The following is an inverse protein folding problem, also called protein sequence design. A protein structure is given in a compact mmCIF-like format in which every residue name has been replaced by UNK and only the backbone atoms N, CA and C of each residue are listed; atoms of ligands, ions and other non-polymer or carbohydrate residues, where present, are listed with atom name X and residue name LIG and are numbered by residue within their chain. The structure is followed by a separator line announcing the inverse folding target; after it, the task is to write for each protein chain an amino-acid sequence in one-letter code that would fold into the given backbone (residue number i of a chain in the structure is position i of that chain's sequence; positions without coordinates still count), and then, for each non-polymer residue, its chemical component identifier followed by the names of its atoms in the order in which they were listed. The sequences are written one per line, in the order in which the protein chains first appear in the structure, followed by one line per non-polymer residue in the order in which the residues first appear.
data_IF_763609840372
#
_entry.id   IF_763609840372
#
_cell.length_a   1.000
_cell.length_b   1.000
_cell.length_c   1.000
_cell.angle_alpha   90.00
_cell.angle_beta   90.00
_cell.angle_gamma   90.00
#
_symmetry.space_group_name_H-M   'P 1'
#
loop_
_entity.id
_entity.type
_entity.pdbx_description
1 polymer ?
#
# COMPACT_ATOMS: atom_id res chain seq x y z
N UNK A 1 -1.81 -17.08 3.19
CA UNK A 1 -0.95 -16.45 4.26
C UNK A 1 -1.76 -15.39 5.16
N UNK A 2 -1.18 -15.65 6.80
CA UNK A 2 -1.90 -14.14 7.36
C UNK A 2 -1.55 -13.02 6.80
N UNK A 3 -0.54 -12.52 5.71
CA UNK A 3 -0.44 -11.10 5.22
C UNK A 3 -1.44 -11.06 4.08
N UNK A 4 -1.93 -12.65 3.13
CA UNK A 4 -2.65 -12.29 2.42
C UNK A 4 -4.11 -11.80 2.99
N UNK A 5 -4.69 -13.05 3.68
CA UNK A 5 -6.00 -12.63 4.04
C UNK A 5 -6.02 -10.88 5.03
N UNK A 6 -4.92 -10.71 5.53
CA UNK A 6 -5.72 -9.29 5.80
C UNK A 6 -5.19 -7.92 4.78
N UNK A 7 -4.73 -7.87 3.70
CA UNK A 7 -4.83 -7.30 2.45
C UNK A 7 -6.29 -7.78 1.80
N UNK A 8 -6.35 -9.07 1.46
CA UNK A 8 -7.80 -9.06 1.05
C UNK A 8 -9.02 -8.31 2.11
N UNK A 9 -9.01 -8.41 3.55
CA UNK A 9 -9.62 -7.54 4.20
C UNK A 9 -9.79 -6.42 3.85
N UNK A 10 -8.79 -5.78 3.62
CA UNK A 10 -8.50 -4.46 3.08
C UNK A 10 -8.61 -4.06 1.78
N UNK A 11 -8.67 -4.68 0.59
CA UNK A 11 -9.25 -4.75 -0.60
C UNK A 11 -10.99 -4.82 -0.68
N UNK A 12 -11.44 -5.97 -0.01
CA UNK A 12 -12.66 -6.10 0.39
C UNK A 12 -13.27 -4.63 1.04
N UNK A 13 -12.84 -4.23 2.26
CA UNK A 13 -13.35 -3.04 2.85
C UNK A 13 -13.07 -1.75 1.38
N UNK A 14 -12.06 -1.49 0.35
CA UNK A 14 -12.22 -0.59 -0.10
C UNK A 14 -13.12 -0.69 -0.82
N UNK A 15 -13.87 -1.65 -1.14
CA UNK A 15 -14.74 -1.66 -2.71
C UNK A 15 -16.14 -0.31 -1.46
N UNK A 16 -16.61 -0.83 -0.54
CA UNK A 16 -17.12 -0.02 0.34
C UNK A 16 -16.92 1.25 0.85
N UNK A 17 -15.57 1.83 0.56
CA UNK A 17 -15.05 2.93 1.28
C UNK A 17 -15.57 4.31 0.85
N UNK A 18 -16.19 5.28 2.24
CA UNK A 18 -17.14 6.62 1.81
C UNK A 18 -18.68 5.79 1.57
N UNK A 19 -18.93 4.59 1.73
CA UNK A 19 -20.46 4.14 1.20
C UNK A 19 -21.03 3.74 2.46
N UNK A 20 -20.15 2.27 2.72
CA UNK A 20 -20.90 1.70 4.27
C UNK A 20 -19.93 1.28 5.00
N UNK A 21 -19.77 1.42 6.29
CA UNK A 21 -19.09 0.46 7.06
C UNK A 21 -19.51 -1.12 7.03
N UNK A 22 -18.81 -1.94 7.22
CA UNK A 22 -18.81 -3.65 7.23
C UNK A 22 -18.87 -3.84 8.32
N UNK A 23 -19.47 -5.10 8.31
CA UNK A 23 -19.84 -6.26 9.33
C UNK A 23 -18.55 -7.34 9.22
N UNK A 24 -18.86 -8.14 10.71
CA UNK A 24 -17.27 -9.29 10.52
C UNK A 24 -18.30 -10.44 9.64
N UNK A 25 -19.61 -10.51 10.00
CA UNK A 25 -20.23 -11.28 9.16
C UNK A 25 -20.38 -11.42 7.06
N UNK A 26 -19.94 -10.07 7.00
CA UNK A 26 -20.12 -9.48 5.29
C UNK A 26 -18.64 -9.90 5.28
N UNK A 27 -17.46 -9.39 5.95
CA UNK A 27 -15.98 -10.03 6.17
C UNK A 27 -15.84 -11.62 5.67
N UNK A 28 -16.29 -12.46 6.87
CA UNK A 28 -16.62 -13.90 6.36
C UNK A 28 -17.41 -14.78 5.68
N UNK A 29 -18.52 -14.08 4.86
CA UNK A 29 -19.11 -14.43 4.09
C UNK A 29 -18.37 -14.31 2.48
N UNK A 30 -17.45 -13.20 2.40
CA UNK A 30 -16.69 -12.87 1.24
C UNK A 30 -15.06 -14.02 1.50
N UNK A 31 -14.92 -14.00 2.81
CA UNK A 31 -12.88 -14.52 2.46
C UNK A 31 -13.22 -16.31 3.17
N UNK A 32 -14.64 -16.75 3.58
CA UNK A 32 -14.88 -18.41 4.14
C UNK A 32 -13.82 -18.30 5.38
N UNK A 33 -13.26 -17.50 6.06
CA UNK A 33 -13.20 -17.79 7.11
C UNK A 33 -13.31 -17.68 8.94
N UNK A 34 -13.65 -18.63 9.47
CA UNK A 34 -13.97 -18.53 10.96
C UNK A 34 -14.03 -17.46 11.52
N UNK A 35 -14.87 -16.95 12.63
CA UNK A 35 -15.01 -15.36 12.80
C UNK A 35 -13.66 -15.18 13.81
N UNK A 36 -13.10 -16.00 14.79
CA UNK A 36 -11.97 -15.54 15.70
C UNK A 36 -10.91 -15.65 14.46
N UNK A 37 -10.24 -16.24 13.43
CA UNK A 37 -9.78 -15.83 12.65
C UNK A 37 -9.60 -14.45 12.11
N UNK A 38 -11.15 -13.99 11.80
CA UNK A 38 -11.10 -12.65 11.49
C UNK A 38 -11.24 -11.92 12.45
N UNK A 39 -11.86 -12.03 13.65
CA UNK A 39 -11.46 -11.06 14.43
C UNK A 39 -9.64 -10.71 14.61
N UNK A 40 -8.80 -11.63 15.04
CA UNK A 40 -7.19 -11.75 15.03
C UNK A 40 -6.76 -10.63 14.26
N UNK A 41 -7.50 -10.93 12.80
CA UNK A 41 -6.67 -9.66 11.33
C UNK A 41 -7.32 -8.55 11.98
N UNK A 42 -8.39 -8.82 12.02
CA UNK A 42 -9.44 -7.33 12.54
C UNK A 42 -8.12 -6.35 13.71
N UNK A 43 -7.86 -7.33 14.52
CA UNK A 43 -7.01 -6.18 16.03
C UNK A 43 -6.07 -6.42 15.43
N UNK A 44 -5.20 -7.09 14.52
CA UNK A 44 -3.97 -6.38 13.97
C UNK A 44 -3.96 -5.51 13.21
N UNK A 45 -4.99 -5.80 11.93
CA UNK A 45 -5.27 -4.10 11.00
C UNK A 45 -5.30 -2.77 11.95
N UNK A 46 -5.96 -2.90 13.11
CA UNK A 46 -6.69 -1.89 13.84
C UNK A 46 -5.08 -1.10 14.50
N UNK A 47 -4.49 -2.21 15.52
CA UNK A 47 -3.53 -1.63 15.81
C UNK A 47 -2.68 -1.13 14.85
N UNK A 48 -2.17 -1.20 13.62
CA UNK A 48 -1.49 -1.04 12.47
C UNK A 48 -1.90 0.39 11.66
N UNK A 49 -3.21 0.85 12.45
CA UNK A 49 -4.18 2.02 11.72
C UNK A 49 -4.32 1.80 10.38
N UNK A 50 -4.97 0.94 9.95
CA UNK A 50 -5.02 0.29 9.06
C UNK A 50 -6.69 0.75 8.51
N UNK A 51 -7.44 0.24 9.93
CA UNK A 51 -8.81 -0.03 10.28
C UNK A 51 -9.37 0.73 11.25
N UNK A 52 -10.35 1.45 10.88
CA UNK A 52 -10.79 1.59 11.87
C UNK A 52 -12.33 0.86 12.70
N UNK A 53 -12.14 0.56 14.08
CA UNK A 53 -13.86 -0.28 14.12
C UNK A 53 -14.59 0.49 15.50
N UNK A 54 -15.44 1.15 15.06
CA UNK A 54 -16.55 1.66 15.95
C UNK A 54 -18.01 0.79 15.82
N UNK A 55 -18.97 1.63 15.02
CA UNK A 55 -20.29 1.34 14.96
C UNK A 55 -20.44 0.48 13.73
N UNK A 56 -18.55 -0.10 12.83
CA UNK A 56 -18.54 -1.37 11.67
C UNK A 56 -17.19 -0.81 11.46
N UNK A 57 -16.48 -1.77 10.82
CA UNK A 57 -15.21 -1.85 10.16
C UNK A 57 -15.07 -0.98 8.98
N UNK A 58 -14.01 -0.21 9.10
CA UNK A 58 -13.96 0.59 7.49
C UNK A 58 -12.49 1.06 7.67
N UNK A 59 -11.91 1.29 6.36
CA UNK A 59 -10.47 1.63 6.48
C UNK A 59 -10.25 2.80 7.03
N UNK A 60 -9.23 3.51 7.41
CA UNK A 60 -8.59 4.45 7.40
C UNK A 60 -7.76 5.50 6.00
N UNK A 61 -7.26 6.39 6.21
CA UNK A 61 -6.93 6.96 5.29
C UNK A 61 -5.25 6.00 4.92
N UNK A 62 -4.93 5.50 5.59
CA UNK A 62 -3.98 4.95 5.52
C UNK A 62 -3.97 3.25 4.98
N UNK A 63 -4.96 2.91 5.52
CA UNK A 63 -5.97 1.43 4.86
C UNK A 63 -6.14 1.99 3.46
N UNK A 64 -7.01 3.01 2.64
CA UNK A 64 -7.31 3.77 1.82
C UNK A 64 -5.74 3.06 0.90
N UNK A 65 -4.77 3.83 1.61
CA UNK A 65 -3.80 4.06 0.29
C UNK A 65 -2.83 2.44 0.31
N UNK A 66 -3.17 1.76 1.43
CA UNK A 66 -2.92 0.43 0.94
C UNK A 66 -3.27 -0.73 0.26
N UNK A 67 -4.79 -0.29 0.47
CA UNK A 67 -5.68 -0.54 -0.81
C UNK A 67 -5.65 -0.60 -2.16
N UNK A 68 -5.58 0.71 -2.46
CA UNK A 68 -5.01 1.56 -3.82
C UNK A 68 -3.54 0.65 -4.32
N UNK A 69 -3.00 0.77 -3.28
CA UNK A 69 -1.88 -0.23 -4.27
C UNK A 69 -2.17 -1.55 -4.58
N UNK A 70 -2.84 -2.13 -4.08
CA UNK A 70 -2.99 -3.80 -4.01
C UNK A 70 -3.41 -3.75 -5.51
N UNK A 71 -4.81 -3.08 -5.53
CA UNK A 71 -5.86 -2.36 -6.67
C UNK A 71 -4.78 -2.35 -7.78
N UNK A 72 -3.97 -1.64 -7.51
CA UNK A 72 -2.78 -0.86 -8.74
C UNK A 72 -2.31 -2.24 -9.22
N UNK A 73 -1.72 -3.04 -8.06
CA UNK A 73 -0.51 -4.04 -8.40
C UNK A 73 -1.57 -5.18 -9.36
N UNK A 74 -3.01 -5.53 -8.71
CA UNK A 74 -3.47 -6.73 -9.83
C UNK A 74 -3.78 -5.89 -10.93
N UNK A 75 -4.07 -4.78 -10.86
CA UNK A 75 -5.11 -4.45 -12.43
C UNK A 75 -3.41 -3.80 -13.32
N UNK A 76 -2.68 -3.66 -12.95
CA UNK A 76 -1.32 -3.35 -13.79
C UNK A 76 -0.79 -4.49 -14.66
N UNK A 77 -0.46 -6.16 -13.72
CA UNK A 77 -0.86 -7.15 -13.82
C UNK A 77 -1.59 -7.70 -15.30
N UNK A 78 -2.90 -8.00 -14.77
CA UNK A 78 -3.97 -7.96 -15.22
C UNK A 78 -3.73 -7.57 -17.22
N UNK A 79 -3.48 -6.02 -17.31
CA UNK A 79 -2.56 -5.52 -18.33
C UNK A 79 -1.58 -5.89 -19.00
N UNK A 80 -0.63 -6.41 -17.92
CA UNK A 80 0.41 -6.66 -18.61
C UNK A 80 -0.02 -8.19 -19.24
N UNK A 81 -0.52 -9.30 -18.63
CA UNK A 81 -1.04 -10.46 -19.19
C UNK A 81 -2.13 -10.31 -20.86
N UNK A 82 -2.21 -9.36 -20.94
CA UNK A 82 -3.29 -9.00 -22.24
C UNK A 82 -2.31 -8.38 -22.73
N UNK A 83 -1.63 -7.29 -22.83
CA UNK A 83 -1.02 -6.55 -23.50
C UNK A 83 0.62 -7.16 -24.15
N UNK A 84 1.25 -8.07 -23.14
CA UNK A 84 2.44 -8.74 -23.35
C UNK A 84 2.32 -9.95 -23.73
N UNK A 85 1.28 -11.10 -22.96
CA UNK A 85 1.29 -12.12 -22.99
C UNK A 85 0.17 -12.88 -23.86
N UNK A 86 -0.66 -11.69 -24.01
CA UNK A 86 -1.85 -12.48 -25.52
C UNK A 86 -2.52 -13.22 -24.64
N UNK A 87 -2.80 -13.05 -23.32
CA UNK A 87 -4.17 -13.81 -23.10
C UNK A 87 -5.27 -13.07 -22.84
N UNK A 88 -6.85 -13.64 -22.97
CA UNK A 88 -7.72 -13.21 -22.83
C UNK A 88 -8.70 -12.88 -21.73
N UNK A 89 -9.38 -11.76 -21.56
CA UNK A 89 -9.17 -11.04 -20.19
C UNK A 89 -10.30 -12.35 -19.32
N UNK A 90 -10.99 -13.04 -19.58
CA UNK A 90 -11.28 -14.28 -18.79
C UNK A 90 -10.70 -15.13 -18.36
N UNK A 91 -9.73 -14.90 -18.24
CA UNK A 91 -7.99 -15.74 -18.11
C UNK A 91 -6.89 -15.26 -17.15
N UNK A 92 -7.44 -13.72 -16.89
CA UNK A 92 -6.04 -12.92 -16.16
C UNK A 92 -6.33 -13.04 -14.68
N UNK A 93 -7.50 -12.95 -14.36
CA UNK A 93 -7.87 -12.75 -13.12
C UNK A 93 -6.86 -13.86 -11.46
N UNK A 94 -7.29 -14.65 -12.32
CA UNK A 94 -6.69 -15.34 -10.99
C UNK A 94 -5.37 -15.63 -10.84
N UNK A 95 -4.69 -15.21 -11.43
CA UNK A 95 -3.42 -15.33 -11.68
C UNK A 95 -2.94 -13.48 -11.01
N UNK A 96 -3.53 -12.34 -11.40
CA UNK A 96 -3.54 -11.28 -10.52
C UNK A 96 -3.96 -11.23 -9.20
N UNK A 97 -4.63 -11.96 -8.59
CA UNK A 97 -5.34 -12.43 -7.52
C UNK A 97 -4.24 -12.70 -6.35
N UNK A 98 -3.83 -13.18 -7.26
CA UNK A 98 -1.95 -14.28 -6.06
C UNK A 98 -0.84 -12.86 -6.06
N UNK A 99 -0.76 -12.84 -7.60
CA UNK A 99 0.66 -11.72 -7.70
C UNK A 99 0.55 -10.34 -6.89
N UNK A 100 -1.10 -9.77 -6.96
CA UNK A 100 -0.39 -8.75 -6.35
C UNK A 100 -0.34 -8.19 -5.05
N UNK A 101 0.03 -9.65 -4.31
CA UNK A 101 0.34 -9.91 -3.12
C UNK A 101 1.93 -9.89 -2.52
N UNK A 102 2.61 -9.82 -3.63
CA UNK A 102 4.06 -10.33 -4.19
C UNK A 102 5.08 -9.46 -5.16
N UNK A 103 4.03 -8.92 -5.57
CA UNK A 103 4.60 -7.45 -6.84
C UNK A 103 5.35 -6.43 -5.97
N UNK A 104 6.63 -6.44 -5.76
CA UNK A 104 6.98 -5.12 -5.78
C UNK A 104 7.41 -3.74 -6.28
N UNK A 105 6.95 -2.59 -5.50
CA UNK A 105 6.86 -0.84 -5.90
C UNK A 105 7.66 -1.26 -7.45
N UNK A 106 9.01 -1.71 -7.32
CA UNK A 106 9.96 -1.71 -8.34
C UNK A 106 9.48 -2.53 -9.49
N UNK A 107 8.73 -3.60 -9.38
CA UNK A 107 7.94 -4.46 -10.45
C UNK A 107 7.15 -3.61 -10.84
N UNK A 108 6.41 -2.87 -10.40
CA UNK A 108 4.93 -2.55 -10.71
C UNK A 108 5.55 -1.03 -11.24
N UNK A 109 6.33 -0.20 -11.35
CA UNK A 109 6.45 0.68 -12.13
C UNK A 109 7.59 0.32 -13.53
N UNK A 110 8.12 -0.51 -13.54
CA UNK A 110 8.36 -1.68 -14.38
C UNK A 110 7.26 -1.69 -15.54
N UNK A 111 6.73 -2.43 -14.85
CA UNK A 111 5.27 -2.58 -15.46
C UNK A 111 4.23 -1.62 -16.12
N UNK A 112 4.25 -0.74 -15.01
CA UNK A 112 3.70 0.48 -15.68
C UNK A 112 4.48 1.38 -16.90
N UNK A 113 5.82 1.56 -16.46
CA UNK A 113 6.37 1.77 -17.93
C UNK A 113 6.70 0.86 -19.10
N UNK A 114 6.38 -0.15 -18.83
CA UNK A 114 6.60 -0.99 -20.16
C UNK A 114 4.91 -0.94 -21.01
N UNK A 115 3.92 -0.63 -20.24
CA UNK A 115 2.91 -0.64 -20.34
C UNK A 115 2.15 0.78 -21.08
N UNK A 116 3.00 1.87 -20.85
CA UNK A 116 2.75 3.10 -21.07
C UNK A 116 2.12 3.75 -20.43
N UNK A 117 1.74 3.80 -19.30
CA UNK A 117 1.17 3.90 -18.14
C UNK A 117 -0.24 4.10 -18.34
N UNK A 118 -1.11 2.95 -18.42
CA UNK A 118 -2.10 2.77 -18.39
C UNK A 118 -2.79 3.55 -17.45
N UNK A 119 -4.20 4.03 -18.13
CA UNK A 119 -5.25 4.23 -16.71
C UNK A 119 -6.19 3.66 -16.94
N UNK A 120 -6.19 2.70 -17.48
CA UNK A 120 -7.88 2.18 -17.23
C UNK A 120 -7.08 0.59 -17.44
N UNK A 121 -7.48 -0.77 -16.72
CA UNK A 121 -7.28 -2.05 -16.89
C UNK A 121 -8.37 -2.46 -18.15
N UNK A 122 -7.70 -3.95 -19.21
CA UNK A 122 -8.43 -4.28 -20.03
C UNK A 122 -10.04 -4.26 -19.97
N UNK A 123 -10.85 -4.27 -18.50
CA UNK A 123 -11.83 -4.03 -18.31
C UNK A 123 -12.73 -2.83 -17.93
N UNK A 124 -11.77 -2.14 -17.90
CA UNK A 124 -12.32 -0.54 -18.24
C UNK A 124 -12.26 0.33 -16.84
N UNK A 125 -11.69 -0.54 -16.05
CA UNK A 125 -11.83 -0.24 -14.61
C UNK A 125 -10.48 0.89 -14.36
N UNK A 126 -10.75 1.83 -13.73
CA UNK A 126 -9.34 2.93 -13.66
C UNK A 126 -8.05 2.22 -12.67
N UNK A 127 -7.27 2.42 -13.25
CA UNK A 127 -5.91 1.85 -12.26
C UNK A 127 -5.27 2.84 -11.35
N UNK A 128 -5.46 2.83 -10.08
CA UNK A 128 -4.94 3.65 -9.03
C UNK A 128 -3.63 4.67 -9.59
N UNK A 129 -3.25 6.05 -9.30
CA UNK A 129 -2.34 6.19 -9.49
C UNK A 129 -1.22 6.11 -8.45
N UNK A 130 0.03 5.67 -8.96
CA UNK A 130 0.92 5.45 -7.76
C UNK A 130 1.08 6.75 -6.62
N UNK A 131 1.32 6.48 -5.33
CA UNK A 131 0.89 7.12 -4.32
C UNK A 131 2.49 7.54 -3.74
N UNK A 132 2.95 8.90 -4.37
CA UNK A 132 4.17 8.85 -4.01
C UNK A 132 3.96 9.92 -2.70
N UNK A 133 4.41 9.70 -1.59
CA UNK A 133 4.46 10.03 -0.59
C UNK A 133 5.12 11.64 -0.56
N UNK A 134 4.58 12.91 -0.29
CA UNK A 134 5.53 14.02 -0.63
C UNK A 134 6.47 13.98 0.26
N UNK A 135 7.98 14.42 -0.54
CA UNK A 135 8.95 14.12 -0.20
C UNK A 135 9.37 15.67 0.16
N UNK A 136 9.72 15.72 1.75
CA UNK A 136 9.66 17.04 2.44
C UNK A 136 11.23 17.15 2.83
N UNK A 137 11.50 18.42 2.95
CA UNK A 137 12.72 18.60 3.69
C UNK A 137 12.78 18.13 5.32
N UNK A 138 14.24 17.37 5.96
CA UNK A 138 13.85 17.31 7.62
C UNK A 138 13.37 18.59 8.50
N UNK A 139 13.53 19.59 8.28
CA UNK A 139 13.40 20.67 8.53
C UNK A 139 12.22 21.01 9.03
N UNK A 140 11.37 20.90 7.58
CA UNK A 140 9.82 21.36 7.14
C UNK A 140 9.19 20.23 7.82
N UNK A 141 9.74 18.88 8.72
CA UNK A 141 8.31 18.18 9.37
C UNK A 141 8.19 18.45 10.91
N UNK A 142 7.04 18.44 11.21
CA UNK A 142 6.43 18.71 12.34
C UNK A 142 7.06 18.05 13.71
N UNK A 143 7.38 18.30 14.44
CA UNK A 143 8.14 17.62 16.05
C UNK A 143 7.35 16.26 16.32
N UNK A 144 7.84 14.85 16.35
CA UNK A 144 6.88 14.35 16.85
C UNK A 144 5.89 13.16 15.85
N UNK A 145 6.54 13.92 14.41
CA UNK A 145 5.93 12.88 13.07
C UNK A 145 6.77 11.49 12.79
N UNK A 146 5.88 11.02 12.74
CA UNK A 146 6.80 9.65 12.06
C UNK A 146 7.13 9.97 10.25
N UNK A 147 8.56 9.80 10.16
CA UNK A 147 9.13 9.47 8.35
C UNK A 147 9.58 8.92 8.29
N UNK A 148 9.92 8.58 7.10
CA UNK A 148 10.96 7.42 6.23
C UNK A 148 12.09 8.43 5.65
N UNK A 149 13.33 8.05 5.52
CA UNK A 149 14.37 8.44 4.83
C UNK A 149 14.17 8.08 3.38
N UNK A 150 13.96 9.19 2.53
CA UNK A 150 13.73 8.87 1.00
C UNK A 150 15.18 8.19 0.66
N UNK A 151 14.85 7.45 -0.26
CA UNK A 151 15.57 6.26 -1.14
C UNK A 151 16.25 6.63 -2.06
N UNK A 152 15.91 7.93 -2.79
CA UNK A 152 15.92 8.72 -4.29
C UNK A 152 16.20 9.87 -3.68
N UNK A 153 17.15 10.55 -4.65
CA UNK A 153 17.83 11.71 -5.00
C UNK A 153 18.86 12.00 -3.41
N UNK A 154 19.45 11.59 -2.84
CA UNK A 154 20.27 11.66 -1.88
C UNK A 154 21.67 11.64 -2.57
N UNK A 155 22.67 12.71 -2.20
CA UNK A 155 23.96 13.08 -2.89
C UNK A 155 25.04 11.89 -2.39
N UNK A 156 25.78 11.42 -3.00
CA UNK A 156 26.95 10.43 -2.02
C UNK A 156 27.04 11.11 -0.57
N UNK A 157 27.68 12.09 -1.30
CA UNK A 157 28.06 12.82 0.39
C UNK A 157 26.96 12.42 1.16
N UNK A 158 25.83 13.37 1.25
CA UNK A 158 24.57 12.46 2.45
C UNK A 158 24.40 11.37 2.04
N UNK A 159 24.85 10.66 1.56
CA UNK A 159 24.37 9.34 1.68
C UNK A 159 25.36 8.70 2.94
N UNK A 160 26.31 9.07 2.57
CA UNK A 160 27.71 8.33 3.20
C UNK A 160 27.55 9.39 5.03
N UNK A 161 27.05 10.20 4.73
CA UNK A 161 26.93 10.85 6.49
C UNK A 161 25.86 10.22 7.25
N UNK A 162 24.66 9.92 6.53
CA UNK A 162 23.56 9.22 6.97
C UNK A 162 23.79 7.34 6.90
N UNK A 163 24.84 7.29 6.52
CA UNK A 163 25.25 5.68 7.03
C UNK A 163 25.96 6.26 7.98
N UNK A 164 26.57 7.13 8.94
CA UNK A 164 27.40 6.80 9.55
C UNK A 164 26.73 6.86 10.85
N UNK A 165 25.19 7.92 10.75
CA UNK A 165 24.75 7.84 11.78
C UNK A 165 23.76 6.64 11.98
N UNK A 166 23.99 5.38 11.13
CA UNK A 166 22.62 4.82 11.12
C UNK A 166 21.73 4.87 10.29
N UNK A 167 21.48 6.08 9.57
CA UNK A 167 20.52 6.21 9.16
C UNK A 167 20.12 5.97 7.29
N UNK A 168 19.68 4.75 7.30
CA UNK A 168 19.57 3.79 5.97
C UNK A 168 18.02 4.59 4.87
N UNK A 169 18.13 4.32 3.57
CA UNK A 169 17.17 4.78 3.30
C UNK A 169 16.12 3.63 3.70
N UNK A 170 14.87 4.81 3.59
CA UNK A 170 13.82 3.54 4.07
C UNK A 170 13.46 3.49 5.63
N UNK A 171 14.51 3.88 6.72
CA UNK A 171 14.44 3.51 7.96
C UNK A 171 13.03 4.97 8.60
N UNK A 172 12.60 4.45 9.36
CA UNK A 172 12.21 5.10 10.08
C UNK A 172 12.31 6.19 11.37
N UNK A 173 12.00 7.30 10.90
CA UNK A 173 12.82 8.37 12.13
C UNK A 173 11.57 8.79 12.73
N UNK A 174 11.81 9.71 13.68
CA UNK A 174 10.86 10.48 14.44
C UNK A 174 11.68 11.85 14.76
N UNK A 175 10.98 13.11 14.37
CA UNK A 175 11.79 14.49 14.32
C UNK A 175 11.74 14.76 16.09
N UNK A 176 12.48 14.59 17.24
CA UNK A 176 12.13 14.77 18.81
C UNK A 176 12.58 16.52 19.00
N UNK A 177 13.47 17.20 18.30
CA UNK A 177 13.77 18.18 18.18
C UNK A 177 14.99 18.91 17.33
N UNK A 178 14.62 20.23 17.45
CA UNK A 178 15.85 20.96 16.17
C UNK A 178 16.40 22.11 17.20
N UNK A 179 17.61 21.85 16.76
CA UNK A 179 18.39 23.22 17.91
C UNK A 179 19.93 23.68 16.94
N UNK A 180 19.31 24.86 16.49
CA UNK A 180 20.39 25.82 15.65
C UNK A 180 21.12 24.95 14.65
N UNK A 181 20.50 24.64 13.59
CA UNK A 181 20.44 23.54 12.36
C UNK A 181 21.16 22.32 12.90
N UNK A 182 20.76 21.74 14.15
CA UNK A 182 21.35 20.21 14.25
C UNK A 182 19.78 19.56 14.91
N UNK A 183 19.62 18.75 14.13
CA UNK A 183 18.14 17.51 13.92
C UNK A 183 18.90 16.38 15.09
N UNK A 184 17.83 16.07 15.75
CA UNK A 184 17.53 15.32 16.54
C UNK A 184 16.98 14.46 16.76
#
# INVERSE_FOLDING_TARGET
SKKIEREDIIKYAFKFFEKKKLTISEIQQYLGLKENRIKSHLDYLKKDGLLSIGSGIGLTYKGKQKAEGLVRAHRLWESYQVDSMGLLEGQIHEEAEILEHHLSEEILDQLDKKLGFPSKDPHGSPIPPKIIAPKRPLLNIKLGTKAFIAKEQISDQVESELWELGLLPDSAITLVKVEKDVVK
#
